data_IF_227380563767
#
_entry.id   IF_227380563767
#
_cell.length_a   1.000
_cell.length_b   1.000
_cell.length_c   1.000
_cell.angle_alpha   90.00
_cell.angle_beta   90.00
_cell.angle_gamma   90.00
#
_symmetry.space_group_name_H-M   'P 1'
#
loop_
_entity.id
_entity.type
_entity.pdbx_description
1 polymer ?
#
# COMPACT_ATOMS: atom_id res chain seq x y z
N UNK A 1 -9.34 -28.04 15.23
CA UNK A 1 -9.36 -26.63 14.10
C UNK A 1 -8.23 -26.87 13.51
N UNK A 2 -8.30 -27.59 12.12
CA UNK A 2 -7.25 -27.75 11.57
C UNK A 2 -6.69 -26.26 10.72
N UNK A 3 -6.03 -25.60 10.93
CA UNK A 3 -5.13 -24.57 10.69
C UNK A 3 -4.94 -24.57 8.70
N UNK A 4 -5.96 -23.64 8.36
CA UNK A 4 -5.70 -23.68 6.71
C UNK A 4 -4.48 -23.08 6.45
N UNK A 5 -4.29 -24.18 5.34
CA UNK A 5 -2.76 -23.85 4.75
C UNK A 5 -2.72 -22.11 4.35
N UNK A 6 -1.28 -21.56 4.89
CA UNK A 6 -0.89 -20.64 4.69
C UNK A 6 -1.08 -20.22 3.15
N UNK A 7 -1.77 -20.10 1.98
CA UNK A 7 -1.43 -19.29 0.79
C UNK A 7 -0.52 -18.40 0.23
N UNK A 8 0.56 -18.36 0.03
CA UNK A 8 1.88 -16.81 -0.30
C UNK A 8 1.75 -17.23 -1.52
N UNK A 9 1.20 -16.06 -2.03
CA UNK A 9 1.71 -15.24 -3.15
C UNK A 9 3.23 -14.18 -3.35
N UNK A 10 4.01 -14.33 -4.41
CA UNK A 10 5.09 -13.62 -4.53
C UNK A 10 4.94 -12.86 -5.83
N UNK A 11 5.53 -11.93 -6.15
CA UNK A 11 5.60 -11.50 -7.59
C UNK A 11 6.71 -10.52 -7.43
N UNK A 12 7.73 -10.60 -8.82
CA UNK A 12 8.62 -9.52 -8.98
C UNK A 12 8.04 -9.02 -10.19
N UNK A 13 8.40 -7.17 -10.21
CA UNK A 13 9.04 -6.56 -11.10
C UNK A 13 9.68 -6.03 -10.89
N UNK A 14 10.56 -5.18 -12.25
CA UNK A 14 11.44 -4.04 -12.46
C UNK A 14 10.33 -2.83 -13.22
N UNK A 15 10.54 -2.07 -12.09
CA UNK A 15 10.46 -0.52 -11.97
C UNK A 15 10.96 0.48 -12.58
N UNK A 16 11.25 1.14 -13.58
CA UNK A 16 12.43 2.15 -13.57
C UNK A 16 12.21 3.31 -12.86
N UNK A 17 12.50 3.11 -11.83
CA UNK A 17 12.72 4.62 -10.77
C UNK A 17 13.27 3.94 -9.81
N UNK A 18 13.43 5.27 -8.73
CA UNK A 18 14.87 4.85 -7.97
C UNK A 18 14.07 3.98 -6.83
N UNK A 19 14.63 3.53 -6.17
CA UNK A 19 14.12 3.24 -4.18
C UNK A 19 13.42 4.35 -4.11
N UNK A 20 13.98 5.24 -3.59
CA UNK A 20 13.47 6.59 -3.07
C UNK A 20 12.18 6.45 -3.65
N UNK A 21 12.04 6.92 -5.12
CA UNK A 21 10.65 7.09 -5.91
C UNK A 21 9.90 6.07 -5.23
N UNK A 22 9.99 5.13 -5.20
CA UNK A 22 9.04 4.14 -5.36
C UNK A 22 8.98 4.11 -3.50
N UNK A 23 9.19 4.52 -2.78
CA UNK A 23 9.01 4.25 -1.41
C UNK A 23 8.27 5.80 -0.93
N UNK A 24 8.54 6.73 -2.31
CA UNK A 24 7.81 7.97 -1.56
C UNK A 24 6.48 7.59 -1.87
N UNK A 25 6.06 6.94 -3.09
CA UNK A 25 4.57 6.10 -3.40
C UNK A 25 3.72 5.42 -2.25
N UNK A 26 4.67 4.73 -1.70
CA UNK A 26 4.71 3.35 -0.50
C UNK A 26 4.29 3.86 0.72
N UNK A 27 5.37 5.32 0.99
CA UNK A 27 4.90 5.88 2.55
C UNK A 27 3.52 7.11 2.15
N UNK A 28 2.91 7.16 1.02
CA UNK A 28 2.17 8.70 1.12
C UNK A 28 1.17 7.99 0.92
N UNK A 29 -0.21 8.79 1.60
CA UNK A 29 -1.69 8.03 1.68
C UNK A 29 -2.12 8.19 0.29
N UNK A 30 -1.86 9.37 -0.56
CA UNK A 30 -2.80 9.59 -1.70
C UNK A 30 -1.79 8.66 -2.71
N UNK A 31 -0.45 8.12 -2.49
CA UNK A 31 0.10 6.94 -3.36
C UNK A 31 -0.66 5.80 -2.84
N UNK A 32 -0.90 4.96 -1.98
CA UNK A 32 -2.17 4.02 -2.06
C UNK A 32 -2.86 4.37 -2.55
N UNK A 33 -3.99 5.22 -3.00
CA UNK A 33 -5.33 5.25 -3.91
C UNK A 33 -4.82 5.60 -5.02
N UNK A 34 -3.62 5.58 -5.98
CA UNK A 34 -3.39 6.44 -7.03
C UNK A 34 -2.71 4.79 -7.21
N UNK A 35 -2.25 3.94 -7.12
CA UNK A 35 -1.74 2.56 -7.01
C UNK A 35 -2.72 1.54 -7.20
N UNK A 36 -3.90 1.69 -6.59
CA UNK A 36 -5.16 0.38 -6.23
C UNK A 36 -5.18 -0.39 -7.77
N UNK A 37 -5.05 -0.98 -8.15
CA UNK A 37 -6.00 -1.74 -9.16
C UNK A 37 -7.00 -2.10 -8.62
N UNK A 38 -7.59 -2.73 -7.92
CA UNK A 38 -8.59 -2.95 -7.35
C UNK A 38 -9.74 -2.05 -7.59
N UNK A 39 -9.63 -0.64 -7.29
CA UNK A 39 -10.84 0.52 -7.56
C UNK A 39 -11.84 0.42 -6.47
N UNK A 40 -11.23 0.15 -5.19
CA UNK A 40 -11.68 0.20 -4.15
C UNK A 40 -11.55 0.95 -2.88
N UNK A 41 -10.18 1.50 -3.15
CA UNK A 41 -10.17 2.92 -2.45
C UNK A 41 -10.39 4.34 -3.31
N UNK A 42 -10.87 5.29 -2.07
CA UNK A 42 -11.94 6.45 -2.50
C UNK A 42 -11.04 7.34 -2.10
N UNK A 43 -10.58 7.22 -1.11
CA UNK A 43 -9.60 8.72 -0.65
C UNK A 43 -8.49 7.96 1.21
N UNK A 44 -7.72 8.79 0.75
CA UNK A 44 -6.30 8.87 2.07
C UNK A 44 -6.63 10.34 2.69
N UNK A 45 -6.36 9.90 3.95
CA UNK A 45 -6.40 11.10 5.09
C UNK A 45 -5.03 10.94 5.83
N UNK A 46 -4.42 11.72 6.20
CA UNK A 46 -3.18 11.90 7.13
C UNK A 46 -1.74 12.11 6.60
N UNK A 47 -0.38 11.77 7.24
CA UNK A 47 0.52 12.39 6.80
C UNK A 47 1.56 10.96 6.37
N UNK A 48 2.66 11.28 5.83
CA UNK A 48 3.16 10.14 5.30
C UNK A 48 3.79 9.54 6.28
N UNK A 49 3.87 8.64 6.16
CA UNK A 49 4.83 7.26 7.24
C UNK A 49 6.22 7.86 6.98
N UNK A 50 6.76 7.98 8.28
CA UNK A 50 8.27 7.87 8.61
C UNK A 50 8.84 7.50 9.54
N UNK A 51 8.25 6.53 10.20
CA UNK A 51 8.86 5.90 11.19
C UNK A 51 7.86 4.70 11.67
N UNK A 52 8.27 3.66 12.15
CA UNK A 52 7.70 2.30 13.22
C UNK A 52 6.66 3.04 13.98
N UNK A 53 5.10 2.64 13.14
CA UNK A 53 4.14 3.27 14.27
C UNK A 53 3.34 4.15 13.65
N UNK A 54 3.82 4.87 12.85
CA UNK A 54 3.31 5.92 11.90
C UNK A 54 1.51 5.02 11.16
N UNK A 55 0.89 5.89 10.99
CA UNK A 55 -0.74 5.34 10.50
C UNK A 55 -1.06 5.95 9.87
N UNK A 56 -1.99 5.92 9.12
CA UNK A 56 -2.59 7.11 7.84
C UNK A 56 -4.36 6.19 7.89
N UNK A 57 -5.22 6.73 7.44
CA UNK A 57 -6.95 6.33 7.13
C UNK A 57 -6.52 6.65 5.91
N UNK A 58 -7.36 4.94 5.13
CA UNK A 58 -7.69 4.87 3.88
C UNK A 58 -8.97 4.74 4.13
N UNK A 59 -9.71 5.02 3.18
CA UNK A 59 -11.32 5.51 3.12
C UNK A 59 -11.33 4.51 1.72
N UNK A 60 -12.33 3.28 1.88
CA UNK A 60 -12.59 2.51 0.83
C UNK A 60 -14.25 2.62 0.77
N UNK A 61 -14.25 1.85 -0.92
CA UNK A 61 -16.02 2.21 -1.05
C UNK A 61 -17.13 0.96 -0.40
N UNK A 62 -17.62 0.95 0.16
CA UNK A 62 -18.68 -0.44 0.46
C UNK A 62 -19.60 -1.01 -0.12
#
# INVERSE_FOLDING_TARGET
MTDAPTTRIEVDRAIAASPTEIFGVLSDPAGHVAIDASGMLMSAEGDRTAAVGDTFVVHMDR
#
